data_IF_212964431910
#
_entry.id   IF_212964431910
#
_cell.length_a   1.000
_cell.length_b   1.000
_cell.length_c   1.000
_cell.angle_alpha   90.00
_cell.angle_beta   90.00
_cell.angle_gamma   90.00
#
_symmetry.space_group_name_H-M   'P 1'
#
loop_
_entity.id
_entity.type
_entity.pdbx_description
1 polymer ?
#
# COMPACT_ATOMS: atom_id res chain seq x y z
N UNK A 1 15.60 -44.82 16.54
CA UNK A 1 16.88 -43.79 16.80
C UNK A 1 16.60 -42.74 17.86
N UNK A 2 16.80 -42.69 18.85
CA UNK A 2 16.83 -41.39 19.82
C UNK A 2 17.61 -40.19 18.87
N UNK A 3 17.25 -39.41 19.00
CA UNK A 3 17.77 -37.94 18.69
C UNK A 3 18.95 -37.47 19.79
N UNK A 4 19.67 -37.46 19.38
CA UNK A 4 20.90 -36.68 20.52
C UNK A 4 20.82 -35.28 20.60
N UNK A 5 19.80 -34.85 21.33
CA UNK A 5 19.98 -33.68 21.79
C UNK A 5 21.13 -33.09 22.55
N UNK A 6 21.83 -33.45 23.58
CA UNK A 6 23.05 -33.36 24.03
C UNK A 6 23.98 -32.95 23.27
N UNK A 7 24.59 -33.70 22.10
CA UNK A 7 25.38 -33.06 20.74
C UNK A 7 25.36 -31.88 20.45
N UNK A 8 23.37 -31.81 19.81
CA UNK A 8 23.18 -30.69 19.39
C UNK A 8 23.04 -29.93 19.51
N UNK A 9 23.10 -28.92 20.92
CA UNK A 9 22.83 -28.43 22.27
C UNK A 9 24.18 -27.60 22.77
N UNK A 10 25.38 -28.86 22.63
CA UNK A 10 26.48 -28.48 23.43
C UNK A 10 26.93 -27.26 22.80
N UNK A 11 26.97 -26.36 21.78
CA UNK A 11 27.23 -24.90 21.41
C UNK A 11 26.65 -23.85 21.30
N UNK A 12 25.04 -24.61 22.11
CA UNK A 12 24.21 -23.58 21.73
C UNK A 12 24.63 -22.17 22.68
N UNK A 13 24.06 -20.76 22.61
CA UNK A 13 24.23 -19.86 23.73
C UNK A 13 23.47 -20.01 25.28
N UNK A 14 23.86 -19.71 26.25
CA UNK A 14 23.40 -20.36 27.47
C UNK A 14 21.94 -19.60 27.42
N UNK A 15 21.77 -18.11 26.77
CA UNK A 15 20.43 -17.93 26.83
C UNK A 15 19.35 -19.21 25.99
N UNK A 16 19.83 -19.06 24.75
CA UNK A 16 18.83 -20.24 24.16
C UNK A 16 18.58 -21.62 24.84
N UNK A 17 19.36 -22.25 25.78
CA UNK A 17 19.58 -23.46 26.43
C UNK A 17 18.26 -22.77 27.67
N UNK A 18 18.79 -21.57 28.18
CA UNK A 18 17.62 -21.26 29.56
C UNK A 18 15.98 -20.72 28.53
N UNK A 19 16.31 -20.76 27.68
CA UNK A 19 15.20 -20.35 26.79
C UNK A 19 14.22 -21.90 26.74
N UNK A 20 14.60 -23.20 26.26
CA UNK A 20 14.11 -24.34 26.08
C UNK A 20 13.45 -24.86 27.39
N UNK A 21 14.33 -24.63 29.02
CA UNK A 21 14.15 -24.76 29.77
C UNK A 21 12.90 -23.92 30.55
N UNK A 22 12.62 -23.15 30.08
CA UNK A 22 11.92 -22.09 30.80
C UNK A 22 10.43 -22.43 29.87
N UNK A 23 10.75 -23.01 28.72
CA UNK A 23 9.45 -23.54 27.48
C UNK A 23 9.36 -24.73 27.14
N UNK A 24 9.08 -25.60 28.56
CA UNK A 24 9.15 -26.91 28.40
C UNK A 24 7.85 -27.76 27.53
N UNK A 25 7.08 -26.76 27.13
CA UNK A 25 5.55 -27.09 26.71
C UNK A 25 5.93 -27.02 24.89
N UNK A 26 7.05 -26.24 24.63
CA UNK A 26 7.45 -26.13 23.38
C UNK A 26 8.65 -27.27 22.65
N UNK A 27 9.33 -27.80 23.72
CA UNK A 27 10.24 -28.75 23.09
C UNK A 27 9.90 -30.55 23.91
N UNK A 28 10.53 -31.21 23.56
CA UNK A 28 10.38 -32.52 23.85
C UNK A 28 11.39 -32.99 24.93
N UNK A 29 11.15 -33.56 25.81
CA UNK A 29 11.10 -34.02 27.46
C UNK A 29 12.81 -33.77 27.06
N UNK A 30 13.65 -34.42 26.63
CA UNK A 30 14.81 -35.13 25.99
C UNK A 30 15.50 -33.68 26.03
N UNK A 31 15.08 -33.18 24.72
CA UNK A 31 15.69 -31.92 24.55
C UNK A 31 15.85 -30.74 25.95
N UNK A 32 14.66 -30.73 26.82
CA UNK A 32 14.53 -29.74 28.11
C UNK A 32 16.04 -30.20 28.66
N UNK A 33 15.68 -31.65 29.24
CA UNK A 33 16.29 -32.34 29.83
C UNK A 33 18.31 -32.11 29.62
N UNK A 34 18.43 -32.23 28.16
CA UNK A 34 19.62 -32.01 27.34
C UNK A 34 20.43 -30.66 27.69
N UNK A 35 19.39 -29.37 27.59
CA UNK A 35 19.75 -28.09 27.46
C UNK A 35 19.79 -27.90 29.24
N UNK A 36 19.59 -28.74 30.28
CA UNK A 36 19.45 -28.68 31.93
C UNK A 36 20.98 -29.18 32.07
N UNK A 37 21.04 -30.02 31.75
CA UNK A 37 22.59 -31.03 31.91
C UNK A 37 23.71 -29.92 31.60
N UNK A 38 23.52 -29.51 29.74
CA UNK A 38 24.57 -28.71 29.49
C UNK A 38 24.83 -27.21 30.63
N UNK A 39 24.10 -26.78 30.90
CA UNK A 39 23.94 -25.64 31.70
C UNK A 39 24.24 -25.62 33.25
N UNK A 40 24.05 -27.18 33.86
CA UNK A 40 24.77 -27.18 34.62
C UNK A 40 26.48 -28.06 34.85
N UNK A 41 26.68 -28.52 33.38
CA UNK A 41 28.41 -28.85 32.50
C UNK A 41 28.76 -27.33 33.08
N UNK A 42 28.33 -26.14 32.19
CA UNK A 42 28.94 -25.34 32.03
C UNK A 42 28.79 -24.35 33.50
N UNK A 43 28.81 -25.10 34.77
CA UNK A 43 28.74 -23.97 35.98
C UNK A 43 28.43 -22.72 35.89
N UNK A 44 27.62 -21.90 35.01
CA UNK A 44 27.36 -20.81 35.38
C UNK A 44 27.26 -19.78 36.56
N UNK A 45 27.85 -19.00 37.04
CA UNK A 45 27.52 -18.27 38.02
C UNK A 45 26.30 -17.94 38.16
N UNK A 46 25.72 -17.71 39.60
CA UNK A 46 24.34 -17.24 40.28
C UNK A 46 24.04 -16.15 39.66
N UNK A 47 25.00 -15.14 39.33
CA UNK A 47 24.55 -13.63 39.00
C UNK A 47 24.31 -13.71 37.36
N UNK A 48 25.61 -14.44 36.65
CA UNK A 48 25.46 -14.58 35.10
C UNK A 48 23.68 -15.36 35.04
N UNK A 49 23.19 -16.06 35.77
CA UNK A 49 21.81 -17.04 35.53
C UNK A 49 20.67 -15.99 35.77
N UNK A 50 20.86 -15.19 36.72
CA UNK A 50 19.83 -14.04 36.63
C UNK A 50 20.08 -12.63 35.57
N UNK A 51 20.58 -12.66 35.30
CA UNK A 51 21.25 -11.31 34.18
C UNK A 51 20.62 -12.21 32.92
N UNK A 52 20.73 -13.43 32.19
CA UNK A 52 20.07 -14.08 31.09
C UNK A 52 19.25 -14.32 31.56
N UNK A 53 18.55 -14.87 32.94
CA UNK A 53 16.71 -14.85 32.63
C UNK A 53 15.93 -13.23 32.93
N UNK A 54 16.91 -12.01 33.46
CA UNK A 54 16.32 -10.97 32.93
C UNK A 54 16.24 -10.34 31.68
N UNK A 55 17.46 -11.03 30.81
CA UNK A 55 17.42 -10.57 29.78
C UNK A 55 16.18 -11.52 28.79
N UNK A 56 16.17 -12.27 28.79
CA UNK A 56 14.69 -13.60 28.53
C UNK A 56 13.28 -12.95 28.22
N UNK A 57 12.99 -12.35 29.95
CA UNK A 57 11.83 -11.89 30.08
C UNK A 57 11.97 -10.88 29.49
N UNK A 58 12.56 -9.63 29.24
CA UNK A 58 13.13 -8.49 28.67
C UNK A 58 12.49 -8.92 27.40
N UNK A 59 13.24 -9.57 26.58
CA UNK A 59 12.88 -10.34 25.17
C UNK A 59 11.74 -10.44 25.55
N UNK A 60 10.70 -11.31 25.95
CA UNK A 60 9.30 -11.77 26.06
C UNK A 60 8.61 -10.98 26.17
N UNK A 61 8.40 -9.82 27.04
CA UNK A 61 7.76 -8.52 27.17
C UNK A 61 7.77 -7.56 25.91
N UNK A 62 9.01 -7.43 25.27
CA UNK A 62 8.99 -6.68 23.90
C UNK A 62 8.21 -7.37 22.46
N UNK A 63 8.54 -8.80 22.82
CA UNK A 63 7.91 -9.14 21.50
C UNK A 63 5.67 -9.22 21.88
N UNK A 64 5.54 -9.55 23.54
CA UNK A 64 4.30 -9.07 23.97
C UNK A 64 3.48 -7.64 23.00
N UNK A 65 4.41 -6.83 23.64
CA UNK A 65 4.20 -5.68 23.26
C UNK A 65 3.72 -5.12 21.65
N UNK A 66 5.01 -5.69 21.12
CA UNK A 66 4.97 -5.88 19.19
C UNK A 66 3.51 -6.83 18.71
N UNK A 67 3.24 -7.59 19.47
CA UNK A 67 1.93 -8.10 19.47
C UNK A 67 1.01 -7.58 19.54
N UNK A 68 1.02 -6.95 20.71
CA UNK A 68 -0.39 -6.24 20.78
C UNK A 68 -0.55 -4.76 20.64
N UNK A 69 0.62 -4.42 19.85
CA UNK A 69 1.16 -3.37 19.07
C UNK A 69 0.15 -3.39 17.56
N UNK A 70 0.47 -4.76 16.92
CA UNK A 70 0.26 -5.26 15.89
C UNK A 70 -1.69 -5.82 15.94
N UNK A 71 -2.01 -6.32 17.34
CA UNK A 71 -3.06 -6.20 17.20
C UNK A 71 -4.08 -5.22 17.48
N UNK A 72 -3.80 -4.25 17.99
CA UNK A 72 -4.38 -2.50 17.99
C UNK A 72 -4.19 -2.31 16.81
N UNK A 73 -3.30 -2.62 15.47
CA UNK A 73 -3.30 -1.77 14.79
C UNK A 73 -4.50 -2.28 13.70
N UNK A 74 -4.58 -4.15 13.74
CA UNK A 74 -5.06 -4.69 13.09
C UNK A 74 -6.72 -4.40 13.54
N UNK A 75 -6.83 -4.41 14.85
CA UNK A 75 -8.58 -3.58 15.51
C UNK A 75 -8.64 -1.91 15.00
N UNK A 76 -7.90 -1.64 14.42
CA UNK A 76 -8.33 0.10 14.06
C UNK A 76 -8.31 -0.19 12.35
N UNK A 77 -7.46 -1.19 12.11
CA UNK A 77 -7.72 -1.07 10.46
C UNK A 77 -9.04 -1.62 9.90
N UNK A 78 -9.59 -2.87 10.76
CA UNK A 78 -10.60 -3.20 10.66
C UNK A 78 -11.93 -2.45 10.98
N UNK A 79 -11.76 -2.00 12.21
CA UNK A 79 -12.36 -0.55 12.57
C UNK A 79 -12.92 0.32 11.23
N UNK A 80 -11.69 0.59 10.63
CA UNK A 80 -11.59 1.71 9.46
C UNK A 80 -12.17 0.81 8.36
N UNK A 81 -12.02 -0.20 7.93
CA UNK A 81 -12.34 -0.94 6.93
C UNK A 81 -13.75 -1.76 6.76
N UNK A 82 -14.51 -1.68 8.36
CA UNK A 82 -15.22 -1.99 8.52
C UNK A 82 -16.62 -1.57 7.75
N UNK A 83 -16.67 -0.64 7.40
CA UNK A 83 -18.12 -0.01 6.69
C UNK A 83 -17.82 -0.20 5.19
N UNK A 84 -16.60 -0.82 4.93
CA UNK A 84 -16.25 -1.22 3.31
C UNK A 84 -16.53 -2.19 3.35
N UNK A 85 -16.24 -3.34 4.41
CA UNK A 85 -15.87 -4.97 4.31
C UNK A 85 -17.73 -5.36 4.87
N UNK A 86 -18.46 -4.61 5.23
CA UNK A 86 -19.61 -4.96 5.31
C UNK A 86 -20.74 -4.31 4.69
N UNK A 87 -21.31 -5.90 3.57
CA UNK A 87 -22.20 -4.89 2.71
C UNK A 87 -23.56 -4.55 3.17
N UNK A 88 -23.86 -5.06 4.47
CA UNK A 88 -25.28 -4.78 5.14
C UNK A 88 -25.92 -3.51 5.83
N UNK A 89 -24.81 -2.50 6.10
CA UNK A 89 -25.36 -1.65 6.70
C UNK A 89 -25.43 -0.58 5.18
N UNK A 90 -26.35 -0.25 4.36
CA UNK A 90 -26.58 0.84 3.51
C UNK A 90 -25.88 2.19 4.17
N UNK A 91 -24.13 2.04 3.50
CA UNK A 91 -23.43 3.08 3.78
C UNK A 91 -24.30 4.25 3.08
N UNK A 92 -24.33 5.73 3.47
CA UNK A 92 -24.98 6.23 2.59
C UNK A 92 -23.86 6.82 1.42
N UNK A 93 -24.19 6.94 0.14
CA UNK A 93 -23.28 7.48 -0.73
C UNK A 93 -22.99 8.74 -0.61
N UNK A 94 -23.76 9.30 0.03
CA UNK A 94 -23.12 11.14 0.65
C UNK A 94 -22.38 10.75 1.36
N UNK A 95 -21.98 10.69 2.54
CA UNK A 95 -20.63 10.33 3.22
C UNK A 95 -19.48 9.92 2.04
N UNK A 96 -19.30 8.77 1.57
CA UNK A 96 -18.54 7.74 0.54
C UNK A 96 -17.88 9.11 -0.11
N UNK A 97 -18.85 10.00 -0.74
CA UNK A 97 -18.80 11.34 -1.78
C UNK A 97 -17.46 12.17 -0.95
N UNK A 98 -17.86 12.78 0.36
CA UNK A 98 -17.66 13.54 0.81
C UNK A 98 -15.84 12.62 0.95
N UNK A 99 -15.82 11.74 1.74
CA UNK A 99 -14.40 11.35 1.84
C UNK A 99 -13.41 11.15 0.73
N UNK A 100 -14.40 10.84 -0.43
CA UNK A 100 -13.85 10.75 -1.69
C UNK A 100 -13.30 12.31 -2.45
N UNK A 101 -13.97 13.35 -2.11
CA UNK A 101 -14.02 14.25 -2.36
C UNK A 101 -12.54 15.20 -1.20
N UNK A 102 -12.20 14.82 -0.19
CA UNK A 102 -11.37 15.32 0.88
C UNK A 102 -9.76 14.22 -0.14
N UNK A 103 -9.88 13.56 -0.45
CA UNK A 103 -8.97 12.53 -0.94
C UNK A 103 -8.52 13.01 -2.54
N UNK A 104 -9.66 14.02 -3.69
CA UNK A 104 -8.84 14.59 -4.10
C UNK A 104 -8.40 15.78 -4.15
N UNK A 105 -9.07 16.22 -3.16
CA UNK A 105 -8.36 17.56 -2.28
C UNK A 105 -7.07 17.60 -2.34
N UNK A 106 -6.67 16.42 -1.53
CA UNK A 106 -5.37 16.20 -1.12
C UNK A 106 -4.23 15.80 -1.72
N UNK A 107 -4.56 15.51 -2.83
CA UNK A 107 -4.06 15.00 -4.47
C UNK A 107 -3.93 16.11 -5.35
N UNK A 108 -5.17 16.86 -5.24
CA UNK A 108 -4.66 18.67 -5.62
C UNK A 108 -3.87 19.44 -5.05
N UNK A 109 -3.72 19.11 -3.65
CA UNK A 109 -2.49 19.70 -3.11
C UNK A 109 -1.28 19.59 -3.13
N UNK A 110 -0.95 18.53 -3.43
CA UNK A 110 0.13 17.34 -3.96
C UNK A 110 0.63 18.00 -5.00
N UNK A 111 0.01 17.85 -6.02
CA UNK A 111 -0.08 18.29 -7.16
C UNK A 111 0.62 19.98 -7.51
N UNK A 112 0.01 20.90 -7.03
CA UNK A 112 0.03 22.28 -6.79
C UNK A 112 1.18 22.46 -6.52
N UNK A 113 1.98 21.38 -5.49
CA UNK A 113 3.20 21.31 -4.81
C UNK A 113 4.69 21.02 -6.22
N UNK A 114 4.14 19.55 -6.68
CA UNK A 114 4.95 19.81 -7.55
C UNK A 114 5.16 20.82 -8.75
N UNK A 115 3.72 21.53 -9.17
CA UNK A 115 3.93 22.37 -10.21
C UNK A 115 4.39 23.47 -9.44
N UNK A 116 4.52 24.23 -8.04
CA UNK A 116 5.64 25.19 -7.99
C UNK A 116 6.64 24.84 -7.91
N UNK A 117 7.52 23.32 -7.52
CA UNK A 117 8.84 23.09 -7.82
C UNK A 117 9.49 23.04 -9.61
N UNK A 118 8.32 23.01 -10.18
CA UNK A 118 8.46 22.79 -11.76
C UNK A 118 8.60 24.15 -12.34
N UNK A 119 7.69 25.62 -10.94
CA UNK A 119 8.23 26.82 -11.64
C UNK A 119 9.46 27.36 -10.80
N UNK A 120 10.21 26.78 -10.27
CA UNK A 120 11.28 27.22 -9.40
C UNK A 120 12.68 26.97 -10.32
N UNK A 121 12.51 25.21 -10.91
CA UNK A 121 13.18 24.85 -12.14
C UNK A 121 13.67 26.21 -13.13
N UNK A 122 12.08 26.30 -13.73
CA UNK A 122 11.95 26.68 -15.07
C UNK A 122 12.73 28.53 -14.79
N UNK A 123 12.53 28.83 -13.00
CA UNK A 123 13.72 30.61 -13.29
C UNK A 123 15.02 29.95 -13.07
N UNK A 124 15.43 28.71 -12.61
CA UNK A 124 16.66 28.81 -12.78
C UNK A 124 17.32 28.08 -14.50
N UNK A 125 16.51 28.27 -15.19
CA UNK A 125 16.59 27.58 -16.74
C UNK A 125 17.04 26.52 -17.00
N UNK A 126 16.37 25.77 -16.63
CA UNK A 126 16.24 24.68 -16.94
C UNK A 126 15.53 24.34 -18.34
N UNK A 127 15.49 23.55 -18.83
CA UNK A 127 15.11 22.82 -20.22
C UNK A 127 13.56 22.31 -19.66
N UNK A 128 12.60 23.23 -20.26
CA UNK A 128 11.61 22.80 -20.24
C UNK A 128 10.35 21.48 -21.08
N UNK A 129 9.85 20.85 -20.76
CA UNK A 129 9.87 19.66 -21.31
C UNK A 129 7.62 20.05 -21.78
N UNK A 130 7.41 19.59 -22.67
CA UNK A 130 5.97 19.46 -23.17
C UNK A 130 5.17 18.36 -22.43
N UNK A 131 5.98 17.91 -21.30
CA UNK A 131 4.47 17.55 -20.02
C UNK A 131 4.47 18.20 -19.17
N UNK A 132 5.52 19.20 -18.89
CA UNK A 132 5.05 20.35 -17.89
C UNK A 132 3.86 21.23 -18.43
N UNK A 133 3.79 21.47 -19.65
CA UNK A 133 2.43 21.94 -19.68
C UNK A 133 1.03 21.51 -19.48
N UNK A 134 1.35 19.95 -19.41
CA UNK A 134 0.14 19.01 -19.15
C UNK A 134 -0.30 19.08 -17.54
N UNK A 135 1.09 19.08 -16.83
CA UNK A 135 0.90 19.88 -15.24
C UNK A 135 0.22 21.10 -14.87
N UNK A 136 0.42 21.90 -15.94
CA UNK A 136 0.22 23.54 -15.90
C UNK A 136 -1.46 23.26 -16.06
N UNK A 137 -2.47 23.07 -17.08
CA UNK A 137 -3.85 22.35 -17.39
C UNK A 137 -4.29 21.97 -16.23
N UNK A 138 -3.63 20.86 -15.23
CA UNK A 138 -4.26 20.28 -14.23
C UNK A 138 -4.70 21.25 -13.05
N UNK A 139 -3.77 22.54 -13.36
CA UNK A 139 -4.41 23.59 -11.83
C UNK A 139 -5.66 23.78 -12.51
N UNK A 140 -6.47 24.23 -13.59
CA UNK A 140 -7.66 24.05 -13.76
C UNK A 140 -8.62 23.07 -13.85
N UNK A 141 -8.32 21.91 -14.29
CA UNK A 141 -9.32 20.90 -14.77
C UNK A 141 -9.62 20.23 -13.74
N UNK A 142 -8.54 20.02 -12.31
CA UNK A 142 -8.81 19.70 -11.10
C UNK A 142 -10.29 20.55 -10.15
N UNK A 143 -9.80 21.26 -9.84
CA UNK A 143 -10.98 22.32 -9.63
C UNK A 143 -12.13 22.17 -10.68
N UNK A 144 -12.36 22.41 -11.58
CA UNK A 144 -13.59 21.87 -12.57
C UNK A 144 -14.20 21.10 -12.27
N UNK A 145 -13.18 20.01 -12.23
CA UNK A 145 -14.12 18.62 -11.85
C UNK A 145 -14.36 18.48 -10.56
N UNK A 146 -13.90 19.00 -9.87
CA UNK A 146 -14.09 18.76 -7.90
C UNK A 146 -15.66 19.77 -8.19
N UNK A 147 -15.20 21.04 -8.89
CA UNK A 147 -16.62 22.29 -9.05
C UNK A 147 -18.00 20.87 -9.63
N UNK A 148 -17.80 19.61 -10.67
CA UNK A 148 -18.54 19.75 -10.83
C UNK A 148 -19.12 18.09 -9.99
N UNK A 149 -18.13 17.73 -9.49
CA UNK A 149 -18.23 16.42 -8.53
C UNK A 149 -19.68 17.37 -7.10
N UNK A 150 -19.00 18.42 -6.60
CA UNK A 150 -19.96 18.88 -5.66
C UNK A 150 -21.32 19.43 -6.25
N UNK A 151 -21.34 19.39 -7.27
CA UNK A 151 -22.97 19.86 -8.17
C UNK A 151 -23.38 18.79 -8.24
N UNK A 152 -23.01 17.47 -7.73
CA UNK A 152 -23.44 16.10 -8.93
C UNK A 152 -24.01 16.42 -10.04
N UNK A 153 -23.21 16.69 -10.65
CA UNK A 153 -23.48 16.73 -12.36
C UNK A 153 -22.58 15.50 -12.86
N UNK A 154 -23.15 14.83 -14.12
CA UNK A 154 -22.85 13.69 -14.55
C UNK A 154 -21.08 13.77 -15.17
N UNK A 155 -21.05 15.32 -15.90
CA UNK A 155 -19.79 15.52 -16.47
C UNK A 155 -18.76 14.85 -15.35
N UNK A 156 -19.36 15.77 -14.32
CA UNK A 156 -18.22 15.19 -12.90
C UNK A 156 -17.45 14.08 -12.95
N UNK A 157 -18.48 12.84 -13.12
CA UNK A 157 -18.35 11.27 -12.98
C UNK A 157 -17.58 10.78 -14.09
N UNK A 158 -18.03 11.05 -15.54
CA UNK A 158 -17.41 11.10 -16.43
C UNK A 158 -16.05 11.50 -16.74
N UNK A 159 -15.73 12.29 -16.62
CA UNK A 159 -14.24 13.62 -16.48
C UNK A 159 -13.23 12.49 -15.40
N UNK A 160 -13.81 12.50 -14.14
CA UNK A 160 -13.00 11.65 -13.22
C UNK A 160 -12.90 10.38 -13.55
N UNK A 161 -13.86 9.38 -13.81
CA UNK A 161 -13.85 8.02 -14.49
C UNK A 161 -12.59 7.88 -15.50
N UNK A 162 -12.39 8.69 -16.53
CA UNK A 162 -12.00 8.71 -17.26
C UNK A 162 -11.03 9.32 -17.42
N UNK A 163 -10.21 9.96 -16.13
CA UNK A 163 -9.17 10.44 -15.76
C UNK A 163 -8.13 9.11 -15.19
N UNK A 164 -8.87 9.10 -14.46
CA UNK A 164 -8.50 7.62 -13.25
C UNK A 164 -8.24 6.27 -14.39
N UNK A 165 -9.53 5.94 -15.06
CA UNK A 165 -9.32 4.58 -15.95
C UNK A 165 -8.22 4.66 -16.86
N UNK A 166 -8.56 6.02 -17.59
CA UNK A 166 -6.92 6.32 -18.66
C UNK A 166 -5.48 5.92 -18.18
N UNK A 167 -5.37 6.99 -16.97
CA UNK A 167 -4.18 7.35 -16.38
C UNK A 167 -4.21 5.17 -15.60
N UNK A 168 -4.93 4.57 -15.18
CA UNK A 168 -4.52 3.20 -14.83
C UNK A 168 -4.12 2.22 -16.33
N UNK A 169 -4.70 2.42 -17.08
CA UNK A 169 -4.43 2.07 -18.73
C UNK A 169 -2.91 2.21 -18.53
N UNK A 170 -2.62 3.88 -18.54
CA UNK A 170 -1.02 4.37 -19.10
C UNK A 170 0.09 3.54 -18.33
N UNK A 171 -0.67 3.45 -16.64
CA UNK A 171 0.54 3.18 -15.66
C UNK A 171 0.42 1.65 -15.69
N UNK A 172 -0.27 0.27 -16.10
CA UNK A 172 -0.35 -1.12 -16.99
C UNK A 172 0.99 -1.13 -17.82
N UNK A 173 1.05 -0.02 -18.94
CA UNK A 173 1.41 -0.08 -19.96
C UNK A 173 2.92 0.18 -19.84
N UNK A 174 3.07 1.34 -18.99
CA UNK A 174 4.56 1.90 -18.76
C UNK A 174 5.34 0.79 -17.66
N UNK A 175 4.27 -0.03 -16.63
CA UNK A 175 5.42 -0.86 -15.74
C UNK A 175 5.39 -2.16 -16.92
N UNK A 176 4.55 -2.51 -17.82
CA UNK A 176 4.77 -3.68 -18.56
C UNK A 176 5.91 -3.67 -19.60
N UNK A 177 6.26 -2.10 -20.63
CA UNK A 177 7.54 -1.89 -20.68
C UNK A 177 8.78 -2.07 -19.92
N UNK A 178 8.32 -1.15 -18.82
CA UNK A 178 9.83 -1.23 -17.77
C UNK A 178 10.24 -2.46 -17.39
N UNK A 179 9.38 -3.67 -16.99
CA UNK A 179 9.51 -5.32 -17.01
C UNK A 179 9.99 -5.90 -18.40
N UNK A 180 9.55 -5.48 -19.56
CA UNK A 180 9.63 -6.06 -20.46
C UNK A 180 10.95 -5.64 -20.86
N UNK A 181 11.69 -4.28 -20.78
CA UNK A 181 12.89 -3.61 -21.47
C UNK A 181 14.04 -4.03 -20.46
N UNK A 182 13.71 -4.91 -19.34
CA UNK A 182 14.77 -5.20 -17.93
C UNK A 182 15.80 -3.68 -17.14
N UNK A 183 14.89 -2.56 -17.54
CA UNK A 183 15.40 -1.26 -16.65
C UNK A 183 15.31 -1.31 -15.43
N UNK A 184 15.79 -2.79 -14.90
CA UNK A 184 15.45 -3.31 -13.64
C UNK A 184 16.80 -2.91 -12.75
N UNK A 185 17.89 -1.39 -13.26
CA UNK A 185 18.90 -1.29 -12.01
C UNK A 185 18.53 -0.74 -10.47
N UNK A 186 17.54 0.06 -10.35
CA UNK A 186 17.47 0.85 -9.27
C UNK A 186 15.47 1.19 -9.36
N UNK A 187 14.82 0.45 -9.53
CA UNK A 187 13.47 1.46 -9.45
C UNK A 187 12.59 0.64 -8.34
N UNK A 188 12.56 0.84 -7.54
CA UNK A 188 11.49 0.51 -6.38
C UNK A 188 10.46 0.10 -6.84
N UNK A 189 10.12 -1.58 -6.73
CA UNK A 189 8.86 -1.79 -7.32
C UNK A 189 7.50 -1.14 -6.70
N UNK A 190 7.52 -0.77 -5.50
CA UNK A 190 6.39 -0.36 -4.60
C UNK A 190 5.75 1.26 -5.33
N UNK A 191 6.70 1.83 -6.12
CA UNK A 191 6.57 2.99 -6.28
C UNK A 191 5.75 3.15 -7.34
N UNK A 192 5.47 1.76 -8.63
CA UNK A 192 4.70 1.46 -9.33
C UNK A 192 3.42 0.36 -9.29
N UNK A 193 3.64 -0.10 -8.94
CA UNK A 193 2.41 -1.13 -7.55
C UNK A 193 1.64 -0.04 -6.89
N UNK A 194 1.97 1.19 -6.21
CA UNK A 194 1.01 2.04 -4.89
C UNK A 194 0.33 2.25 -6.30
N UNK A 195 0.45 3.09 -7.16
CA UNK A 195 -0.44 4.39 -8.45
C UNK A 195 -1.15 3.16 -8.66
N UNK A 196 -0.98 2.20 -9.18
CA UNK A 196 -1.61 1.27 -9.81
C UNK A 196 -3.03 0.46 -8.95
N UNK A 197 -2.86 0.14 -7.91
CA UNK A 197 -3.81 0.08 -6.75
C UNK A 197 -4.54 1.01 -6.64
N UNK A 198 -4.45 2.06 -6.17
CA UNK A 198 -5.15 3.75 -5.93
C UNK A 198 -6.09 4.05 -6.80
N UNK A 199 -4.94 4.06 -8.16
CA UNK A 199 -6.30 4.10 -9.24
C UNK A 199 -7.07 3.21 -9.71
N UNK A 200 -6.59 1.96 -9.61
CA UNK A 200 -7.80 0.49 -9.66
C UNK A 200 -9.04 0.90 -8.74
N UNK A 201 -8.74 0.94 -7.43
CA UNK A 201 -9.34 1.20 -6.33
C UNK A 201 -10.69 2.64 -6.79
N UNK A 202 -9.73 3.77 -7.20
CA UNK A 202 -11.21 4.62 -7.37
C UNK A 202 -11.77 4.14 -8.57
N UNK A 203 -11.33 3.64 -9.91
CA UNK A 203 -12.04 2.90 -10.90
C UNK A 203 -13.04 2.67 -10.21
N UNK A 204 -13.17 1.27 -9.42
CA UNK A 204 -13.73 0.46 -8.95
C UNK A 204 -15.26 0.95 -8.79
N UNK A 205 -14.70 1.93 -7.21
CA UNK A 205 -15.50 2.66 -6.86
C UNK A 205 -16.38 3.47 -7.50
N UNK A 206 -16.17 4.52 -8.60
CA UNK A 206 -16.61 5.00 -9.30
C UNK A 206 -17.66 4.42 -10.14
N UNK A 207 -17.08 2.89 -10.18
CA UNK A 207 -18.29 2.09 -11.59
C UNK A 207 -19.40 1.28 -9.97
N UNK A 208 -19.20 1.56 -8.94
CA UNK A 208 -20.41 1.15 -8.08
C UNK A 208 -21.61 1.91 -8.49
N UNK A 209 -22.75 0.92 -8.65
CA UNK A 209 -23.89 1.65 -8.87
C UNK A 209 -24.43 3.11 -7.99
N UNK A 210 -24.67 2.64 -6.90
CA UNK A 210 -25.05 3.76 -6.24
C UNK A 210 -23.69 5.17 -5.88
N UNK A 211 -22.52 4.90 -6.45
CA UNK A 211 -21.99 6.02 -6.46
C UNK A 211 -22.60 6.74 -8.00
N UNK A 212 -22.43 5.78 -9.15
CA UNK A 212 -22.83 6.73 -10.48
C UNK A 212 -24.36 7.36 -10.10
N UNK A 213 -25.02 6.27 -9.30
CA UNK A 213 -26.75 7.36 -9.38
C UNK A 213 -26.96 8.12 -8.98
N UNK A 214 -25.95 8.88 -7.62
CA UNK A 214 -25.76 9.94 -7.06
C UNK A 214 -25.79 11.20 -8.23
N UNK A 215 -24.65 10.79 -9.51
CA UNK A 215 -24.52 11.80 -10.90
C UNK A 215 -25.29 11.42 -11.80
N UNK A 216 -26.74 11.02 -12.13
CA UNK A 216 -27.48 10.59 -12.91
C UNK A 216 -26.82 9.76 -14.11
N UNK A 217 -25.68 8.54 -13.83
CA UNK A 217 -25.35 7.92 -14.65
C UNK A 217 -25.70 6.64 -14.71
N UNK A 218 -26.43 6.40 -15.67
CA UNK A 218 -26.47 4.93 -15.91
C UNK A 218 -25.49 3.60 -16.41
N UNK A 219 -26.19 2.33 -16.88
CA UNK A 219 -24.92 1.25 -17.08
C UNK A 219 -24.66 1.79 -18.19
N UNK A 220 -25.45 2.16 -19.50
CA UNK A 220 -24.94 2.43 -20.89
C UNK A 220 -24.24 3.79 -20.55
N UNK A 221 -24.07 4.38 -19.80
CA UNK A 221 -22.95 5.77 -19.86
C UNK A 221 -21.99 5.23 -19.55
N UNK A 222 -21.61 4.09 -18.49
CA UNK A 222 -20.62 4.03 -17.75
C UNK A 222 -19.64 3.32 -18.73
N UNK A 223 -20.48 2.03 -19.39
CA UNK A 223 -20.03 1.06 -20.69
C UNK A 223 -19.22 2.05 -21.56
N UNK A 224 -19.99 3.31 -21.79
CA UNK A 224 -19.82 4.04 -23.20
C UNK A 224 -18.17 4.86 -22.92
N UNK A 225 -18.80 5.26 -21.70
CA UNK A 225 -17.48 6.48 -20.96
C UNK A 225 -15.93 5.41 -20.74
N UNK A 226 -15.90 3.94 -20.25
CA UNK A 226 -15.18 3.43 -20.61
C UNK A 226 -14.36 2.84 -21.76
N UNK A 227 -14.93 2.81 -22.87
CA UNK A 227 -14.95 2.16 -24.08
C UNK A 227 -14.26 3.43 -24.78
N UNK A 228 -14.90 4.60 -24.91
CA UNK A 228 -14.02 5.53 -25.28
C UNK A 228 -12.63 6.11 -24.60
N UNK A 229 -12.74 6.20 -23.58
CA UNK A 229 -11.63 6.11 -22.59
C UNK A 229 -10.21 4.84 -22.87
N UNK A 230 -10.80 4.00 -22.90
CA UNK A 230 -9.93 2.81 -23.20
C UNK A 230 -8.95 3.07 -24.77
N UNK A 231 -10.10 3.15 -25.84
CA UNK A 231 -10.14 3.46 -27.42
C UNK A 231 -9.50 4.56 -27.39
N UNK A 232 -9.18 5.94 -26.68
CA UNK A 232 -8.62 7.07 -26.72
C UNK A 232 -7.49 6.85 -26.44
N UNK A 233 -7.09 6.40 -24.99
CA UNK A 233 -5.75 6.51 -24.30
C UNK A 233 -4.79 5.14 -25.14
N UNK A 234 -5.55 4.11 -25.66
CA UNK A 234 -4.90 3.02 -26.57
C UNK A 234 -4.45 3.84 -27.76
N UNK A 235 -5.64 4.47 -28.42
CA UNK A 235 -4.84 5.58 -29.78
C UNK A 235 -3.44 6.69 -29.29
N UNK A 236 -3.97 7.44 -27.91
CA UNK A 236 -2.95 8.42 -27.56
C UNK A 236 -1.86 7.30 -27.37
N UNK A 237 -1.52 5.89 -26.75
CA UNK A 237 -0.22 5.21 -27.02
C UNK A 237 0.55 4.80 -28.32
N UNK A 238 -0.63 4.68 -29.11
CA UNK A 238 0.01 4.73 -30.49
C UNK A 238 0.08 5.40 -30.96
N UNK A 239 0.01 6.62 -31.17
CA UNK A 239 0.36 7.72 -31.82
C UNK A 239 1.87 7.94 -30.97
N UNK A 240 2.03 8.11 -29.92
CA UNK A 240 3.20 8.38 -29.41
C UNK A 240 4.12 7.34 -29.44
N UNK A 241 4.32 6.04 -29.60
CA UNK A 241 5.10 5.23 -30.01
C UNK A 241 5.53 5.26 -31.38
N UNK A 242 4.75 5.63 -32.40
CA UNK A 242 4.92 5.89 -33.57
C UNK A 242 5.68 7.55 -33.88
N UNK A 243 5.67 8.50 -32.97
CA UNK A 243 6.60 9.33 -33.37
C UNK A 243 7.90 9.51 -32.61
N UNK A 244 8.30 8.75 -31.74
CA UNK A 244 9.54 8.14 -30.89
C UNK A 244 10.41 7.17 -31.35
N UNK A 245 9.81 6.27 -32.56
CA UNK A 245 10.19 5.32 -33.60
C UNK A 245 11.13 6.37 -34.35
#
# INVERSE_FOLDING_TARGET
>A
MSFDFYGEYKNYPNLELLKIMRQPGDYQPEAVAAASQILNDRQIATEEFQSLDQSLQDLEEDKREKIEKIERLKTEAATLLSPILQPQKKIDPSQWLSYFLVVIGLQYVWTLFGIAKKLIRLHNRENFFWVDYIDFFSVFYIPFIFYLLIKKRRWGWILLFADNFGSLILSLSETYIFFKYQYIHHGNTVSFVVPILIRAAFAYFLWNDAIAELFCVNTGTKKRTAWITAGGTLLFMGVFLLVRS
#
